data_IF_787660010203
#
_entry.id   IF_787660010203
#
_cell.length_a   1.000
_cell.length_b   1.000
_cell.length_c   1.000
_cell.angle_alpha   90.00
_cell.angle_beta   90.00
_cell.angle_gamma   90.00
#
_symmetry.space_group_name_H-M   'P 1'
#
loop_
_entity.id
_entity.type
_entity.pdbx_description
1 polymer ?
#
# COMPACT_ATOMS: atom_id res chain seq x y z
N UNK A 1 -3.90 -12.00 -11.87
CA UNK A 1 -4.29 -10.90 -10.89
C UNK A 1 -4.55 -9.93 -11.49
N UNK A 2 -6.14 -9.92 -11.00
CA UNK A 2 -6.93 -8.75 -11.28
C UNK A 2 -6.14 -7.05 -11.31
N UNK A 3 -6.07 -5.93 -12.26
CA UNK A 3 -5.19 -4.74 -12.05
C UNK A 3 -6.68 -3.87 -12.78
N UNK A 4 -6.40 -2.25 -12.50
CA UNK A 4 -6.43 -1.42 -13.52
C UNK A 4 -5.30 -0.45 -13.59
N UNK A 5 -5.11 -0.73 -14.95
CA UNK A 5 -4.42 -0.16 -16.06
C UNK A 5 -4.39 1.15 -16.29
N UNK A 6 -3.63 2.51 -16.42
CA UNK A 6 -3.50 3.85 -17.25
C UNK A 6 -2.23 3.98 -17.89
N UNK A 7 -2.29 4.36 -18.92
CA UNK A 7 -0.95 4.55 -19.72
C UNK A 7 -0.33 3.86 -20.81
N UNK A 8 -1.06 2.66 -20.85
CA UNK A 8 -0.89 1.54 -21.50
C UNK A 8 0.28 1.75 -23.04
N UNK A 9 0.13 2.80 -23.42
CA UNK A 9 1.21 3.19 -24.56
C UNK A 9 2.54 3.38 -24.02
N UNK A 10 2.98 3.63 -22.66
CA UNK A 10 4.16 3.76 -22.43
C UNK A 10 4.82 2.81 -21.86
N UNK A 11 5.97 2.87 -21.96
CA UNK A 11 7.16 1.50 -21.69
C UNK A 11 7.64 1.44 -20.15
N UNK A 12 7.86 2.89 -19.46
CA UNK A 12 8.22 2.57 -18.55
C UNK A 12 7.29 2.39 -17.50
N UNK A 13 6.83 1.25 -16.66
CA UNK A 13 6.12 0.47 -15.92
C UNK A 13 6.13 1.16 -14.20
N UNK A 14 5.17 1.45 -13.79
CA UNK A 14 4.82 1.45 -12.35
C UNK A 14 3.68 0.95 -11.56
N UNK A 15 3.92 0.78 -10.43
CA UNK A 15 2.77 -0.76 -9.35
C UNK A 15 2.94 -0.18 -8.53
N UNK A 16 1.47 0.47 -8.42
CA UNK A 16 1.13 1.14 -6.84
C UNK A 16 0.00 0.27 -6.09
N UNK A 17 0.44 0.05 -4.85
CA UNK A 17 -0.44 -1.06 -3.89
C UNK A 17 -1.04 0.18 -3.20
N UNK A 18 -2.26 -1.00 -3.13
CA UNK A 18 -3.50 0.22 -2.33
C UNK A 18 -3.44 -0.17 -0.51
N UNK A 19 -3.93 0.38 0.39
CA UNK A 19 -3.84 0.19 1.60
C UNK A 19 -4.98 -1.36 1.86
N UNK A 20 -4.56 -1.72 2.77
CA UNK A 20 -5.92 -2.31 3.74
C UNK A 20 -7.10 -2.21 3.65
N UNK A 21 -8.10 -2.56 3.47
CA UNK A 21 -9.77 -2.58 3.79
C UNK A 21 -10.39 -1.26 2.28
N UNK A 22 -9.07 -0.81 1.89
CA UNK A 22 -9.29 -0.09 0.27
C UNK A 22 -9.18 -0.82 -0.75
N UNK A 23 -8.61 -0.30 -2.27
CA UNK A 23 -8.87 -1.08 -3.75
C UNK A 23 -8.31 0.09 -4.45
N UNK A 24 -7.72 -0.56 -5.50
CA UNK A 24 -7.27 0.33 -6.48
C UNK A 24 -7.20 1.68 -7.01
N UNK A 25 -8.30 2.38 -6.21
CA UNK A 25 -9.06 3.33 -6.67
C UNK A 25 -8.11 4.23 -5.34
N UNK A 26 -7.75 3.95 -4.64
CA UNK A 26 -6.70 4.71 -3.58
C UNK A 26 -5.66 5.41 -4.57
N UNK A 27 -5.45 4.96 -5.47
CA UNK A 27 -3.94 5.33 -6.17
C UNK A 27 -4.68 6.21 -7.65
N UNK A 28 -5.81 5.84 -7.66
CA UNK A 28 -6.47 6.44 -9.04
C UNK A 28 -6.63 7.65 -9.75
N UNK A 29 -6.26 8.63 -8.94
CA UNK A 29 -5.69 10.02 -8.86
C UNK A 29 -4.25 10.50 -9.21
N UNK A 30 -3.72 9.50 -8.45
CA UNK A 30 -2.10 9.52 -8.61
C UNK A 30 -1.62 8.63 -10.25
N UNK A 31 -2.24 7.98 -10.52
CA UNK A 31 -2.36 7.13 -12.01
C UNK A 31 -2.68 8.08 -13.29
N UNK A 32 -4.10 8.63 -12.83
CA UNK A 32 -4.88 9.66 -13.46
C UNK A 32 -3.18 10.93 -14.00
N UNK A 33 -3.12 11.03 -12.74
CA UNK A 33 -1.81 12.61 -12.86
C UNK A 33 -0.56 11.75 -13.68
N UNK A 34 -0.13 10.89 -13.69
CA UNK A 34 0.64 10.05 -13.91
C UNK A 34 1.14 9.11 -15.13
N UNK A 35 -0.42 9.00 -15.80
CA UNK A 35 -0.36 7.91 -17.27
C UNK A 35 -0.07 8.97 -18.76
N UNK A 36 0.80 10.32 -18.64
CA UNK A 36 0.51 11.15 -19.53
C UNK A 36 2.03 11.11 -19.66
N UNK A 37 2.45 10.05 -19.35
CA UNK A 37 3.85 10.04 -19.37
C UNK A 37 4.75 8.28 -18.83
N UNK A 38 3.74 7.66 -18.17
CA UNK A 38 3.99 6.16 -16.97
C UNK A 38 2.96 5.71 -17.53
N UNK A 39 3.29 3.97 -17.95
CA UNK A 39 2.69 3.06 -17.64
C UNK A 39 1.93 2.62 -16.54
N UNK A 40 0.68 3.39 -15.74
CA UNK A 40 0.58 2.63 -14.56
C UNK A 40 -0.66 1.49 -13.88
N UNK A 41 0.04 0.74 -13.38
CA UNK A 41 -0.58 -0.54 -12.90
C UNK A 41 -1.26 -0.97 -11.10
N UNK A 42 -2.41 -0.96 -11.16
CA UNK A 42 -2.99 -0.86 -9.89
C UNK A 42 -3.39 -2.39 -9.66
N UNK A 43 -3.00 -3.01 -8.87
CA UNK A 43 -3.32 -4.35 -8.61
C UNK A 43 -4.34 -4.57 -7.64
N UNK A 44 -4.97 -5.37 -7.76
CA UNK A 44 -6.23 -5.72 -5.83
C UNK A 44 -5.63 -6.88 -6.00
N UNK A 45 -5.32 -6.72 -4.45
CA UNK A 45 -4.36 -7.10 -3.10
C UNK A 45 -5.33 -8.25 -3.31
N UNK A 46 -4.69 -9.58 -2.67
CA UNK A 46 -5.53 -10.80 -2.56
C UNK A 46 -6.43 -10.60 -0.81
N UNK A 47 -7.58 -10.93 -1.13
CA UNK A 47 -8.46 -10.85 -0.15
C UNK A 47 -9.30 -9.87 -0.25
N UNK A 48 -8.91 -8.92 -0.90
CA UNK A 48 -9.54 -7.82 -1.60
C UNK A 48 -11.12 -7.95 -2.52
N UNK A 49 -11.75 -6.71 -2.56
CA UNK A 49 -12.59 -7.21 -3.44
C UNK A 49 -12.58 -7.04 -4.87
N UNK A 50 -13.05 -7.88 -5.87
CA UNK A 50 -12.88 -8.26 -7.13
C UNK A 50 -11.00 -8.93 -7.07
N UNK A 51 -10.76 -9.07 -5.94
CA UNK A 51 -9.14 -10.08 -6.30
C UNK A 51 -9.33 -11.34 -6.54
N UNK A 52 -8.66 -12.40 -7.29
CA UNK A 52 -8.80 -13.97 -7.73
C UNK A 52 -8.57 -14.51 -6.56
N UNK A 53 -7.98 -14.18 -5.43
CA UNK A 53 -7.59 -14.55 -4.52
C UNK A 53 -7.90 -14.91 -3.36
N UNK A 54 -8.15 -15.31 -2.52
CA UNK A 54 -8.28 -15.51 -0.54
C UNK A 54 -6.57 -14.52 -0.14
N UNK A 55 -6.72 -13.89 1.04
CA UNK A 55 -5.52 -13.20 1.39
C UNK A 55 -5.32 -14.04 2.42
N UNK A 56 -3.77 -15.15 2.12
CA UNK A 56 -3.52 -15.84 3.16
C UNK A 56 -2.20 -15.19 3.97
N UNK A 57 -1.10 -14.47 3.30
CA UNK A 57 -0.18 -13.89 4.18
C UNK A 57 0.51 -12.40 3.41
N UNK A 58 1.27 -11.55 3.91
CA UNK A 58 1.85 -10.43 3.10
C UNK A 58 2.97 -11.30 2.08
N UNK A 59 3.56 -12.30 2.45
CA UNK A 59 4.53 -13.01 1.90
C UNK A 59 4.31 -13.25 0.56
N UNK A 60 2.66 -14.19 0.61
CA UNK A 60 2.44 -14.41 -0.82
C UNK A 60 1.92 -13.72 -1.66
N UNK A 61 1.32 -12.61 -1.29
CA UNK A 61 1.00 -11.15 -2.00
C UNK A 61 2.27 -11.11 -2.74
N UNK A 62 3.33 -10.66 -2.19
CA UNK A 62 4.50 -10.16 -2.40
C UNK A 62 4.74 -11.00 -4.06
N UNK A 63 4.76 -12.58 -3.46
CA UNK A 63 5.52 -13.44 -4.37
C UNK A 63 4.62 -13.43 -5.99
N UNK A 64 2.88 -13.30 -5.45
CA UNK A 64 2.35 -12.92 -6.93
C UNK A 64 2.13 -11.92 -7.64
N UNK A 65 2.86 -10.36 -7.00
CA UNK A 65 3.33 -9.28 -7.85
C UNK A 65 4.50 -9.58 -8.24
N UNK A 66 5.28 -10.31 -7.83
CA UNK A 66 6.71 -10.64 -8.21
C UNK A 66 6.46 -11.16 -9.52
N UNK A 67 5.53 -12.49 -9.07
CA UNK A 67 5.44 -13.26 -10.27
C UNK A 67 4.83 -12.62 -11.58
N UNK A 68 3.62 -11.94 -11.49
CA UNK A 68 3.24 -10.59 -12.20
C UNK A 68 4.28 -10.22 -13.05
N UNK A 69 5.11 -9.28 -11.98
CA UNK A 69 6.02 -8.59 -13.17
C UNK A 69 7.04 -9.48 -13.54
N UNK A 70 7.28 -10.49 -13.38
CA UNK A 70 8.22 -11.23 -14.23
C UNK A 70 7.35 -11.83 -15.66
N UNK A 71 6.20 -12.01 -15.68
CA UNK A 71 5.23 -12.82 -16.82
C UNK A 71 5.26 -11.34 -17.69
N UNK A 72 4.91 -10.45 -17.34
CA UNK A 72 4.63 -8.98 -17.68
C UNK A 72 5.44 -7.95 -18.28
N UNK A 73 6.59 -8.14 -17.51
CA UNK A 73 7.56 -6.46 -17.30
C UNK A 73 9.17 -7.26 -17.27
N UNK A 74 9.46 -7.95 -17.79
CA UNK A 74 10.81 -8.97 -17.77
C UNK A 74 11.19 -8.81 -16.58
N UNK A 75 10.59 -8.97 -15.14
CA UNK A 75 11.46 -9.31 -14.20
C UNK A 75 11.47 -7.85 -13.14
N UNK A 76 11.61 -6.85 -14.02
CA UNK A 76 11.68 -5.43 -13.04
C UNK A 76 10.85 -4.46 -13.69
N UNK A 77 10.17 -3.37 -12.62
CA UNK A 77 9.83 -2.05 -13.11
C UNK A 77 10.66 -0.92 -12.90
N UNK A 78 10.29 0.11 -13.63
CA UNK A 78 10.64 1.45 -13.00
C UNK A 78 10.60 2.01 -11.27
N UNK A 79 9.07 1.72 -11.11
CA UNK A 79 8.77 2.18 -9.28
C UNK A 79 8.06 0.99 -9.21
N UNK A 80 7.57 0.62 -7.61
CA UNK A 80 7.20 -0.04 -7.01
C UNK A 80 6.49 1.09 -5.84
N UNK A 81 5.45 1.67 -5.66
CA UNK A 81 4.81 2.15 -4.57
C UNK A 81 3.72 1.20 -3.66
N UNK A 82 3.65 1.84 -2.10
CA UNK A 82 2.29 1.22 -1.45
C UNK A 82 2.05 1.81 0.05
N UNK A 83 0.80 2.47 -0.01
CA UNK A 83 0.38 2.09 1.24
C UNK A 83 -0.26 1.32 2.18
N UNK A 84 0.16 1.71 3.52
CA UNK A 84 0.16 0.78 4.69
C UNK A 84 0.50 -0.96 4.44
N UNK A 85 -0.98 -1.08 4.28
CA UNK A 85 -0.75 -2.55 4.00
C UNK A 85 -0.17 -3.38 2.76
N UNK A 86 -0.02 -2.53 1.64
CA UNK A 86 0.40 -2.37 0.35
C UNK A 86 2.20 -2.18 0.60
N UNK A 87 2.17 -1.06 1.20
CA UNK A 87 3.96 -0.81 2.18
C UNK A 87 4.36 -1.80 2.54
N UNK A 88 3.81 -2.42 3.40
CA UNK A 88 4.09 -3.98 3.74
C UNK A 88 4.82 -4.90 3.14
N UNK A 89 3.73 -4.78 1.83
CA UNK A 89 3.84 -5.49 0.36
C UNK A 89 5.45 -5.48 -0.25
N UNK A 90 5.33 -3.66 -0.74
CA UNK A 90 6.53 -3.32 -0.95
C UNK A 90 8.01 -3.79 -0.35
N UNK A 91 7.75 -3.65 0.98
CA UNK A 91 9.15 -4.60 2.04
C UNK A 91 9.42 -5.47 1.96
N UNK A 92 8.42 -6.55 1.47
CA UNK A 92 8.32 -7.84 0.97
C UNK A 92 8.67 -8.07 0.19
N UNK A 93 8.44 -7.70 -1.51
CA UNK A 93 8.86 -7.43 -3.04
C UNK A 93 10.23 -6.97 -2.42
N UNK A 94 10.58 -6.28 -2.22
CA UNK A 94 12.19 -5.80 -2.44
C UNK A 94 13.23 -6.86 -1.23
N UNK A 95 12.41 -7.34 0.10
CA UNK A 95 12.93 -8.49 0.56
C UNK A 95 13.37 -9.73 -0.24
N UNK A 96 12.23 -10.08 -1.59
CA UNK A 96 12.37 -11.49 -1.99
C UNK A 96 13.08 -11.33 -3.35
N UNK A 97 13.07 -10.12 -3.93
CA UNK A 97 13.71 -9.85 -5.14
C UNK A 97 14.30 -8.51 -4.85
N UNK A 98 15.57 -8.36 -4.91
CA UNK A 98 16.51 -7.25 -4.62
C UNK A 98 16.29 -6.58 -5.88
N UNK A 99 15.73 -6.24 -7.38
CA UNK A 99 16.17 -6.23 -8.08
C UNK A 99 14.46 -5.94 -9.02
N UNK A 100 13.49 -6.07 -7.84
CA UNK A 100 12.39 -6.09 -8.36
C UNK A 100 11.24 -4.51 -9.22
N UNK A 101 12.19 -3.70 -8.80
CA UNK A 101 12.22 -2.17 -9.31
C UNK A 101 13.42 -1.19 -8.98
N UNK A 102 13.27 0.05 -9.88
CA UNK A 102 14.37 0.82 -9.25
C UNK A 102 14.15 1.74 -8.23
N UNK A 103 12.75 1.94 -8.30
CA UNK A 103 12.48 2.99 -7.19
C UNK A 103 11.60 2.45 -6.48
N UNK A 104 11.67 2.39 -5.24
CA UNK A 104 10.46 1.53 -3.92
C UNK A 104 10.54 3.06 -2.93
N UNK A 105 8.51 3.18 -3.38
CA UNK A 105 8.08 3.98 -2.43
C UNK A 105 7.21 3.45 -1.06
N UNK A 106 7.57 3.93 0.44
CA UNK A 106 6.64 3.02 1.00
C UNK A 106 6.28 4.01 1.93
N UNK A 107 5.17 3.93 1.88
CA UNK A 107 3.90 5.17 2.17
C UNK A 107 3.09 4.32 3.63
N UNK A 108 3.59 4.97 5.13
CA UNK A 108 2.87 4.55 6.37
C UNK A 108 2.58 3.13 6.42
N UNK A 109 3.79 2.45 6.46
CA UNK A 109 4.36 0.94 6.16
C UNK A 109 4.29 0.67 8.18
N UNK A 110 3.45 0.28 8.51
CA UNK A 110 3.66 -0.69 10.46
C UNK A 110 4.68 -1.89 9.99
N UNK A 111 5.27 -1.44 10.81
CA UNK A 111 6.85 -2.73 10.87
C UNK A 111 7.53 -3.01 12.30
N UNK A 112 6.39 -2.60 13.40
CA UNK A 112 6.24 -2.65 14.81
C UNK A 112 5.66 -3.89 15.17
N UNK A 113 5.44 -4.93 15.49
CA UNK A 113 4.88 -5.90 15.63
C UNK A 113 4.15 -5.70 16.94
N UNK A 114 2.44 -5.85 16.86
CA UNK A 114 1.63 -5.74 18.39
C UNK A 114 0.83 -7.07 18.27
N UNK A 115 1.48 -7.42 19.50
CA UNK A 115 0.54 -8.63 20.15
C UNK A 115 -0.71 -8.65 20.14
N UNK A 116 -0.92 -7.20 21.22
CA UNK A 116 -1.81 -7.03 21.59
C UNK A 116 -3.38 -6.62 20.71
N UNK A 117 -2.48 -5.88 19.55
CA UNK A 117 -3.45 -5.04 18.30
C UNK A 117 -3.80 -7.00 17.90
N UNK A 118 -3.19 -7.56 17.43
CA UNK A 118 -3.19 -9.18 16.98
C UNK A 118 -4.43 -9.91 17.63
N UNK A 119 -4.23 -9.76 18.67
CA UNK A 119 -4.89 -10.80 19.55
C UNK A 119 -6.64 -10.18 19.58
N UNK A 120 -6.28 -8.31 19.66
CA UNK A 120 -8.24 -7.67 19.85
C UNK A 120 -8.32 -8.10 18.52
N UNK A 121 -8.28 -8.07 17.08
CA UNK A 121 -8.44 -8.18 15.61
C UNK A 121 -9.79 -9.25 15.58
N UNK A 122 -9.87 -10.34 16.30
CA UNK A 122 -10.62 -11.48 16.25
C UNK A 122 -11.94 -10.87 17.25
N UNK A 123 -11.79 -10.43 18.30
CA UNK A 123 -12.81 -10.57 19.28
C UNK A 123 -13.76 -9.34 18.16
N UNK A 124 -12.74 -8.45 18.20
CA UNK A 124 -13.45 -6.82 17.33
C UNK A 124 -14.08 -7.05 16.13
N UNK A 125 -13.82 -7.84 14.92
CA UNK A 125 -14.59 -7.89 14.06
C UNK A 125 -15.17 -8.94 13.82
N UNK A 126 -14.84 -10.20 14.93
CA UNK A 126 -15.93 -11.14 15.06
C UNK A 126 -17.27 -10.74 15.46
N UNK A 127 -17.51 -10.28 16.51
CA UNK A 127 -18.94 -9.33 16.81
C UNK A 127 -19.51 -8.04 15.74
N UNK A 128 -18.25 -7.39 15.47
CA UNK A 128 -18.84 -5.75 15.00
C UNK A 128 -18.46 -5.88 12.74
N UNK A 129 -18.31 -7.17 12.60
CA UNK A 129 -17.72 -7.44 10.99
C UNK A 129 -19.63 -7.06 10.51
N UNK A 130 -20.89 -7.19 10.94
CA UNK A 130 -21.78 -6.98 9.89
C UNK A 130 -21.98 -5.79 10.18
N UNK A 131 -21.51 -4.36 10.73
CA UNK A 131 -21.57 -3.25 11.39
C UNK A 131 -21.45 -2.20 9.89
N UNK A 132 -19.65 -2.87 9.24
CA UNK A 132 -19.28 -2.70 8.19
C UNK A 132 -20.47 -2.10 7.00
N UNK A 133 -21.53 -2.95 6.99
CA UNK A 133 -22.55 -3.47 5.84
C UNK A 133 -23.56 -2.09 5.85
N UNK A 134 -23.45 -1.33 7.21
CA UNK A 134 -24.40 -0.72 7.52
C UNK A 134 -24.12 1.05 6.76
N UNK A 135 -24.66 1.57 6.29
CA UNK A 135 -24.23 2.72 5.16
C UNK A 135 -23.85 3.97 6.50
N UNK A 136 -24.30 3.60 7.48
CA UNK A 136 -24.18 5.01 8.41
C UNK A 136 -23.11 4.79 9.27
N UNK A 137 -22.11 3.14 9.14
CA UNK A 137 -21.48 2.92 10.27
C UNK A 137 -20.47 3.20 9.64
N UNK A 138 -20.03 2.75 8.69
CA UNK A 138 -19.26 2.98 7.44
C UNK A 138 -19.00 4.35 6.95
N UNK A 139 -19.68 5.43 7.22
CA UNK A 139 -19.69 6.93 6.83
C UNK A 139 -18.93 7.33 7.99
N UNK A 140 -19.11 6.48 9.01
CA UNK A 140 -18.24 7.34 10.20
C UNK A 140 -16.52 6.90 10.08
N UNK A 141 -16.74 5.77 10.09
CA UNK A 141 -15.51 4.52 9.69
C UNK A 141 -15.02 5.56 8.67
N UNK A 142 -15.52 5.69 7.38
CA UNK A 142 -14.71 6.53 6.60
C UNK A 142 -14.04 7.96 6.61
N UNK A 143 -15.35 8.96 7.38
CA UNK A 143 -14.45 10.28 7.82
C UNK A 143 -13.59 9.74 8.99
N UNK A 144 -13.19 8.74 9.69
CA UNK A 144 -12.35 8.30 10.41
C UNK A 144 -10.33 8.48 10.08
N UNK A 145 -11.03 7.67 8.46
CA UNK A 145 -10.13 7.75 7.44
C UNK A 145 -9.33 9.21 6.68
N UNK A 146 -10.19 9.57 7.34
CA UNK A 146 -10.06 11.19 6.71
C UNK A 146 -9.81 11.55 5.07
N UNK A 147 -10.38 10.59 4.34
CA UNK A 147 -10.62 10.28 3.05
C UNK A 147 -11.29 11.46 2.63
N UNK A 148 -11.19 11.53 1.19
CA UNK A 148 -11.81 12.81 0.48
C UNK A 148 -13.02 12.50 0.15
N UNK A 149 -14.50 13.09 0.48
CA UNK A 149 -15.46 12.61 0.22
C UNK A 149 -15.98 11.82 -1.27
N UNK A 150 -15.26 12.25 -1.85
CA UNK A 150 -15.06 11.63 -3.22
C UNK A 150 -15.69 10.18 -3.63
N UNK A 151 -14.66 9.55 -2.60
CA UNK A 151 -13.92 8.59 -2.67
C UNK A 151 -15.64 7.53 -1.39
N UNK A 152 -16.09 7.94 -1.03
CA UNK A 152 -17.19 7.20 -0.13
C UNK A 152 -18.06 6.05 -0.75
N UNK A 153 -18.44 6.16 -2.12
CA UNK A 153 -19.01 5.35 -2.51
C UNK A 153 -18.24 4.02 -3.32
N UNK A 154 -17.09 4.54 -3.74
CA UNK A 154 -16.03 3.38 -3.97
C UNK A 154 -15.25 2.80 -2.79
N UNK A 155 -15.15 3.04 -1.44
CA UNK A 155 -14.60 3.22 -0.09
C UNK A 155 -15.76 1.78 0.50
N UNK A 156 -17.30 2.18 0.53
CA UNK A 156 -18.34 1.69 1.10
C UNK A 156 -18.64 -0.04 0.04
N UNK A 157 -18.83 0.02 -1.25
CA UNK A 157 -19.08 -0.96 -2.26
C UNK A 157 -17.68 -2.07 -1.56
N UNK A 158 -16.42 -1.53 -1.80
CA UNK A 158 -15.30 -2.68 -1.72
C UNK A 158 -14.55 -3.36 -0.34
N UNK A 159 -15.40 -2.52 0.62
CA UNK A 159 -15.07 -2.56 2.04
C UNK A 159 -16.11 -3.81 2.24
N UNK A 160 -17.51 -3.45 1.81
CA UNK A 160 -18.84 -4.60 2.07
C UNK A 160 -18.51 -5.12 1.20
N UNK A 161 -17.30 -5.41 -0.21
CA UNK A 161 -17.05 -6.85 -0.76
C UNK A 161 -16.51 -7.85 0.06
N UNK A 162 -15.06 -7.45 0.65
CA UNK A 162 -14.36 -8.41 1.53
C UNK A 162 -15.09 -9.48 2.21
N UNK A 163 -14.38 -10.20 2.51
CA UNK A 163 -14.71 -11.32 3.73
C UNK A 163 -14.09 -10.89 4.88
N UNK A 164 -15.69 -11.72 5.64
CA UNK A 164 -14.82 -11.67 7.17
C UNK A 164 -13.55 -12.05 7.62
N UNK A 165 -13.21 -13.28 6.60
CA UNK A 165 -11.82 -14.62 7.26
C UNK A 165 -10.83 -13.66 6.24
N UNK A 166 -11.10 -13.12 5.22
CA UNK A 166 -10.20 -12.37 4.83
C UNK A 166 -10.00 -11.06 5.48
N UNK A 167 -10.64 -10.16 5.82
CA UNK A 167 -10.09 -8.74 6.68
C UNK A 167 -10.01 -9.16 7.96
N UNK A 168 -9.94 -10.13 8.60
CA UNK A 168 -8.93 -10.79 9.73
C UNK A 168 -8.11 -10.92 9.31
N UNK A 169 -7.47 -11.95 8.41
CA UNK A 169 -6.44 -12.47 7.75
C UNK A 169 -5.75 -11.20 7.58
N UNK A 170 -5.42 -10.23 6.81
CA UNK A 170 -4.64 -9.18 6.48
C UNK A 170 -4.40 -8.23 7.42
N UNK A 171 -5.68 -7.86 8.64
CA UNK A 171 -5.21 -7.13 9.51
C UNK A 171 -4.32 -8.00 10.46
N UNK A 172 -4.34 -9.31 10.74
CA UNK A 172 -3.51 -9.66 11.75
C UNK A 172 -2.04 -10.14 10.89
N UNK A 173 -2.34 -9.92 10.06
CA UNK A 173 -0.94 -10.15 9.07
C UNK A 173 -0.39 -8.76 9.66
N UNK A 174 -1.19 -7.42 9.52
CA UNK A 174 -0.39 -6.40 9.11
C UNK A 174 0.15 -6.38 10.54
N UNK A 175 -0.57 -6.26 12.11
CA UNK A 175 -0.43 -6.14 13.19
C UNK A 175 0.87 -7.35 13.67
N UNK A 176 1.50 -8.38 12.69
CA UNK A 176 2.42 -8.76 13.04
C UNK A 176 3.96 -8.79 12.38
N UNK A 177 3.46 -8.02 11.33
CA UNK A 177 4.33 -7.28 10.05
C UNK A 177 5.68 -7.41 10.63
N UNK A 178 7.46 -7.92 10.57
CA UNK A 178 8.42 -7.00 10.93
C UNK A 178 9.34 -7.05 9.63
N UNK A 179 10.51 -6.05 9.47
CA UNK A 179 11.61 -5.99 8.61
C UNK A 179 11.74 -7.01 8.42
N UNK A 180 12.55 -7.67 7.40
CA UNK A 180 13.47 -9.02 6.72
C UNK A 180 14.79 -8.35 6.67
N UNK A 181 16.05 -9.39 7.36
CA UNK A 181 16.98 -8.32 7.23
C UNK A 181 17.46 -8.53 5.51
N UNK A 182 16.99 -9.31 4.89
CA UNK A 182 17.38 -9.57 3.54
C UNK A 182 16.81 -8.07 2.55
N UNK A 183 16.01 -7.22 3.13
CA UNK A 183 15.92 -6.02 2.59
C UNK A 183 17.19 -5.30 2.42
N UNK A 184 18.47 -5.29 3.08
CA UNK A 184 19.70 -4.52 3.23
C UNK A 184 19.90 -4.69 1.66
N UNK A 185 19.90 -6.03 1.08
CA UNK A 185 20.10 -6.30 0.17
C UNK A 185 19.42 -5.42 -1.37
N UNK A 186 18.83 -4.39 -1.12
CA UNK A 186 17.92 -4.03 -2.26
C UNK A 186 18.35 -2.93 -2.88
N UNK A 187 18.57 -3.29 -4.41
CA UNK A 187 19.03 -2.87 -5.11
C UNK A 187 18.03 -1.26 -5.92
N UNK A 188 17.19 -1.27 -5.43
CA UNK A 188 16.41 -0.12 -5.37
C UNK A 188 16.63 1.13 -4.82
N UNK A 189 16.14 1.86 -5.08
CA UNK A 189 16.11 3.51 -4.47
C UNK A 189 15.23 3.62 -3.49
N UNK A 190 15.13 3.54 -2.20
CA UNK A 190 13.95 3.55 -1.26
C UNK A 190 13.33 5.21 -0.48
N UNK A 191 12.35 5.44 -1.05
CA UNK A 191 11.93 6.71 -0.20
C UNK A 191 11.01 6.25 1.00
N UNK A 192 10.57 6.79 1.84
CA UNK A 192 9.55 6.64 2.97
C UNK A 192 9.14 7.82 3.13
N UNK A 193 7.44 7.64 3.19
CA UNK A 193 7.03 8.50 3.45
C UNK A 193 5.89 8.39 4.69
N UNK A 194 6.15 9.17 5.79
CA UNK A 194 5.00 9.59 6.76
C UNK A 194 4.33 10.44 7.35
N UNK A 195 3.53 10.58 8.07
CA UNK A 195 2.11 11.89 8.01
C UNK A 195 2.77 12.21 9.53
N UNK A 196 3.14 13.58 10.06
CA UNK A 196 3.65 14.12 11.25
C UNK A 196 2.27 13.78 12.35
N UNK A 197 1.54 13.44 11.92
CA UNK A 197 0.31 13.65 12.30
C UNK A 197 0.12 12.13 12.62
N UNK A 198 0.51 11.22 12.08
CA UNK A 198 0.70 9.70 12.60
C UNK A 198 0.97 9.30 13.93
N UNK A 199 0.48 8.09 14.49
CA UNK A 199 0.64 7.86 15.81
C UNK A 199 2.01 6.95 15.67
N UNK A 200 2.66 6.80 17.37
CA UNK A 200 3.95 6.58 17.51
C UNK A 200 4.73 5.58 16.93
N UNK A 201 3.70 4.75 16.66
CA UNK A 201 4.25 3.43 16.30
C UNK A 201 4.51 3.60 14.80
N UNK A 202 3.73 4.05 14.07
CA UNK A 202 3.46 4.38 13.24
C UNK A 202 5.14 5.03 12.50
N UNK A 203 4.99 6.35 12.62
CA UNK A 203 6.67 6.87 12.91
C UNK A 203 7.85 6.67 13.37
N UNK A 204 7.53 5.32 14.49
CA UNK A 204 8.77 4.64 14.47
C UNK A 204 9.03 3.68 13.72
N UNK A 205 8.10 3.04 13.03
CA UNK A 205 8.34 2.06 11.85
C UNK A 205 8.78 2.68 10.83
N UNK A 206 8.33 4.02 10.28
CA UNK A 206 9.73 4.81 9.00
C UNK A 206 10.53 4.93 9.16
N UNK A 207 11.07 5.33 11.23
CA UNK A 207 12.51 5.37 11.23
C UNK A 207 13.15 4.17 11.20
N UNK A 208 12.61 2.94 11.44
CA UNK A 208 13.29 1.50 11.70
C UNK A 208 13.57 1.62 10.11
N UNK A 209 12.11 1.50 9.11
CA UNK A 209 12.32 0.96 7.64
C UNK A 209 13.56 1.90 7.59
N UNK A 210 13.91 3.42 7.50
CA UNK A 210 14.79 4.09 7.05
C UNK A 210 16.29 3.48 7.75
N UNK A 211 16.46 3.03 9.08
CA UNK A 211 17.98 2.72 9.12
C UNK A 211 17.76 1.43 8.62
N UNK A 212 17.01 0.50 8.15
CA UNK A 212 17.12 -0.73 7.62
C UNK A 212 17.52 -0.17 6.38
N UNK A 213 17.10 0.19 5.54
CA UNK A 213 17.24 0.59 3.71
C UNK A 213 18.26 1.18 3.67
N UNK A 214 19.60 1.18 3.68
CA UNK A 214 20.64 1.71 3.15
C UNK A 214 20.47 2.36 1.92
N UNK A 215 20.99 4.45 2.60
CA UNK A 215 20.74 5.08 0.90
C UNK A 215 18.98 5.10 0.95
N UNK A 216 18.30 5.18 1.95
CA UNK A 216 16.77 5.79 1.28
C UNK A 216 16.53 7.07 1.85
N UNK A 217 15.49 7.71 1.40
CA UNK A 217 15.13 9.21 2.12
C UNK A 217 14.02 9.27 2.95
N UNK A 218 14.01 9.74 4.42
CA UNK A 218 12.74 9.61 4.70
C UNK A 218 12.48 11.09 4.66
N UNK A 219 10.90 11.19 4.19
CA UNK A 219 10.04 12.23 4.49
C UNK A 219 9.10 12.24 5.32
N UNK A 220 8.93 13.02 6.49
CA UNK A 220 7.96 13.41 7.41
C UNK A 220 7.14 14.37 6.58
N UNK A 221 5.82 14.43 6.61
CA UNK A 221 4.97 15.21 5.48
C UNK A 221 4.17 15.76 6.53
N UNK A 222 4.42 17.29 6.67
CA UNK A 222 4.04 18.08 7.48
C UNK A 222 2.23 18.28 7.90
N UNK A 223 1.53 17.84 9.10
CA UNK A 223 0.48 17.77 9.20
C UNK A 223 -0.91 16.92 8.50
N UNK A 224 0.26 15.80 8.17
CA UNK A 224 -0.77 15.03 6.94
C UNK A 224 -1.20 13.64 7.95
N UNK A 225 -1.47 13.25 8.24
CA UNK A 225 -2.27 11.17 8.91
C UNK A 225 -2.14 10.50 7.82
N UNK A 226 -2.31 9.38 8.42
CA UNK A 226 -2.22 7.93 7.69
C UNK A 226 -2.70 7.89 6.23
N UNK A 227 -1.91 8.01 5.45
CA UNK A 227 -2.16 7.94 3.77
C UNK A 227 -3.05 8.73 3.07
N UNK A 228 -3.06 10.25 3.69
CA UNK A 228 -3.72 11.32 3.06
C UNK A 228 -2.92 11.59 2.06
N UNK A 229 -0.95 11.16 1.42
CA UNK A 229 -0.18 11.61 1.05
C UNK A 229 -1.09 11.49 -0.83
N UNK A 230 -0.91 9.71 -0.82
CA UNK A 230 -1.28 9.15 -2.01
C UNK A 230 -3.40 9.63 -2.55
N UNK A 231 -3.92 9.22 -1.15
CA UNK A 231 -5.63 9.71 -1.31
C UNK A 231 -5.95 10.72 -1.71
N UNK A 232 -5.39 11.87 -0.83
CA UNK A 232 -6.00 12.80 -0.46
C UNK A 232 -5.27 14.46 -1.61
N UNK A 233 -3.92 13.85 -1.80
CA UNK A 233 -2.85 14.72 -2.30
C UNK A 233 -2.13 14.62 -3.59
N UNK A 234 -2.94 13.71 -4.59
CA UNK A 234 -2.35 12.94 -5.49
C UNK A 234 -1.62 13.69 -6.66
N UNK A 235 -2.00 15.26 -6.77
CA UNK A 235 -0.28 15.93 -7.75
C UNK A 235 0.21 16.34 -7.00
N UNK A 236 0.36 15.95 -5.79
CA UNK A 236 1.74 16.49 -5.00
C UNK A 236 2.69 15.45 -4.96
N UNK A 237 1.77 14.27 -4.68
CA UNK A 237 2.29 12.87 -4.93
C UNK A 237 3.15 12.32 -6.29
N UNK A 238 2.14 12.63 -7.56
CA UNK A 238 2.54 12.76 -8.24
C UNK A 238 3.79 13.46 -9.31
N UNK A 239 3.84 14.37 -8.40
CA UNK A 239 4.89 15.60 -8.48
C UNK A 239 6.46 15.35 -7.92
N UNK A 240 6.32 14.18 -6.74
CA UNK A 240 7.36 14.52 -5.94
C UNK A 240 7.77 12.79 -7.06
N UNK A 241 6.78 11.88 -7.27
CA UNK A 241 6.94 10.50 -8.25
C UNK A 241 8.35 11.33 -9.48
N UNK A 242 7.69 12.28 -9.94
CA UNK A 242 8.66 12.85 -11.29
C UNK A 242 9.69 13.28 -10.72
N UNK A 243 9.87 13.65 -9.82
CA UNK A 243 11.02 14.35 -9.27
C UNK A 243 12.07 13.93 -8.45
N UNK A 244 11.62 12.62 -8.28
CA UNK A 244 12.32 10.98 -7.63
C UNK A 244 13.08 10.58 -8.51
N UNK A 245 12.28 10.08 -10.16
CA UNK A 245 12.91 10.04 -11.55
C UNK A 245 13.84 10.44 -12.52
N UNK A 246 14.02 12.15 -11.88
CA UNK A 246 14.01 13.16 -13.35
C UNK A 246 15.32 13.77 -12.07
N UNK A 247 15.59 13.05 -10.66
CA UNK A 247 17.10 13.69 -10.06
C UNK A 247 17.47 12.14 -9.58
N UNK A 248 17.00 11.13 -9.52
CA UNK A 248 17.60 9.89 -9.27
C UNK A 248 18.15 8.97 -10.22
#
# INVERSE_FOLDING_TARGET
MNYIEYGKEHNEVMVFLHGGGLSWWNYREVAENLSSDYRVILPILDGHTKSSCDFTSIEENAKRIIKFIDENFGGSVLLIGGLSLGGQIVLEIISQKKDACHYALIESALVVPSRFTHAMIKPAFGSCYSLIKCKWFSKLQFKSLRIKQGFFEDYYRDTCGISKSNMIAFLEANALYSIKSSIADCSAKPYVFVGEKENRAMRKSAEMIHKELQGSILQVLPQMHHGEFSINHAEDYASIVREIITNG
#
